data_IF_547922881637
#
_entry.id   IF_547922881637
#
_cell.length_a   1.000
_cell.length_b   1.000
_cell.length_c   1.000
_cell.angle_alpha   90.00
_cell.angle_beta   90.00
_cell.angle_gamma   90.00
#
_symmetry.space_group_name_H-M   'P 1'
#
loop_
_entity.id
_entity.type
_entity.pdbx_description
1 polymer ?
#
# COMPACT_ATOMS: atom_id res chain seq x y z
N UNK A 1 -9.83 -32.18 -1.65
CA UNK A 1 -9.30 -31.19 -1.51
C UNK A 1 -10.25 -29.86 -1.36
N UNK A 2 -12.19 -30.11 -1.49
CA UNK A 2 -13.37 -29.13 -1.44
C UNK A 2 -14.21 -29.24 -0.32
N UNK A 3 -13.89 -29.47 1.04
CA UNK A 3 -14.39 -29.21 2.33
C UNK A 3 -13.87 -28.80 3.00
N UNK A 4 -13.03 -27.34 2.78
CA UNK A 4 -12.52 -26.14 3.66
C UNK A 4 -13.21 -24.69 3.30
N UNK A 5 -13.98 -24.62 1.86
CA UNK A 5 -14.11 -23.16 1.22
C UNK A 5 -15.26 -22.69 2.20
N UNK A 6 -15.84 -21.67 2.53
CA UNK A 6 -16.52 -20.79 3.36
C UNK A 6 -17.59 -20.72 2.51
N UNK A 7 -19.10 -21.36 3.79
CA UNK A 7 -20.49 -20.62 2.71
C UNK A 7 -20.23 -19.27 2.15
N UNK A 8 -20.83 -19.07 1.10
CA UNK A 8 -21.17 -17.76 0.03
C UNK A 8 -21.72 -16.54 0.79
N UNK A 9 -22.94 -17.70 2.14
CA UNK A 9 -23.58 -16.03 2.57
C UNK A 9 -22.17 -15.52 4.13
N UNK A 10 -21.63 -16.43 4.16
CA UNK A 10 -20.63 -15.85 5.29
C UNK A 10 -20.06 -15.19 4.95
N UNK A 11 -19.12 -15.87 3.52
CA UNK A 11 -17.90 -14.74 2.75
C UNK A 11 -18.35 -13.55 2.06
N UNK A 12 -19.39 -13.58 1.73
CA UNK A 12 -20.00 -11.90 1.21
C UNK A 12 -20.16 -11.04 1.99
N UNK A 13 -21.25 -11.47 3.64
CA UNK A 13 -21.12 -10.79 4.78
C UNK A 13 -20.13 -10.15 5.52
N UNK A 14 -18.60 -11.65 5.18
CA UNK A 14 -17.38 -10.86 5.52
C UNK A 14 -16.76 -9.63 4.76
N UNK A 15 -16.93 -9.74 2.99
CA UNK A 15 -16.38 -9.32 2.67
C UNK A 15 -16.62 -7.52 2.67
N UNK A 16 -18.35 -8.24 2.47
CA UNK A 16 -19.31 -5.98 2.54
C UNK A 16 -18.96 -5.86 3.68
N UNK A 17 -19.21 -6.27 4.89
CA UNK A 17 -19.26 -5.39 6.04
C UNK A 17 -17.67 -5.30 6.45
N UNK A 18 -16.24 -5.57 6.33
CA UNK A 18 -15.26 -5.02 5.92
C UNK A 18 -14.52 -3.88 5.29
N UNK A 19 -15.29 -3.89 4.13
CA UNK A 19 -15.34 -2.75 3.02
C UNK A 19 -16.11 -2.03 3.29
N UNK A 20 -17.45 -1.81 4.05
CA UNK A 20 -18.16 -0.93 4.63
C UNK A 20 -17.26 -0.09 5.65
N UNK A 21 -16.72 -0.78 6.76
CA UNK A 21 -16.12 -0.35 7.96
C UNK A 21 -14.97 0.30 7.44
N UNK A 22 -14.45 -0.21 6.68
CA UNK A 22 -13.24 1.11 5.71
C UNK A 22 -13.72 2.11 5.21
N UNK A 23 -14.77 1.88 4.46
CA UNK A 23 -15.52 3.54 3.36
C UNK A 23 -15.89 4.43 4.83
N UNK A 24 -16.56 3.86 6.00
CA UNK A 24 -16.91 4.90 6.94
C UNK A 24 -15.63 5.26 7.47
N UNK A 25 -14.44 4.38 8.09
CA UNK A 25 -13.82 5.21 8.59
C UNK A 25 -12.89 6.16 7.66
N UNK A 26 -12.59 6.02 6.24
CA UNK A 26 -11.85 7.00 5.23
C UNK A 26 -12.80 8.22 5.31
N UNK A 27 -14.19 8.21 4.42
CA UNK A 27 -15.02 9.18 4.66
C UNK A 27 -14.60 10.04 5.97
N UNK A 28 -14.70 9.47 7.10
CA UNK A 28 -14.76 10.14 8.41
C UNK A 28 -13.41 11.36 8.55
N UNK A 29 -12.51 10.32 8.32
CA UNK A 29 -11.37 10.86 8.08
C UNK A 29 -11.51 12.07 7.18
N UNK A 30 -11.97 11.88 5.69
CA UNK A 30 -11.81 12.59 4.84
C UNK A 30 -12.93 14.00 5.08
N UNK A 31 -13.82 13.88 5.74
CA UNK A 31 -14.68 14.91 6.42
C UNK A 31 -13.59 15.95 7.30
N UNK A 32 -12.57 15.66 7.77
CA UNK A 32 -11.86 16.31 8.76
C UNK A 32 -10.96 17.08 7.81
N UNK A 33 -10.10 16.65 6.56
CA UNK A 33 -9.28 17.51 6.40
C UNK A 33 -9.68 18.29 4.62
N UNK A 34 -11.04 17.87 4.80
CA UNK A 34 -11.44 18.94 3.24
C UNK A 34 -11.44 19.93 3.25
N UNK A 35 -11.30 20.48 4.54
CA UNK A 35 -11.35 22.06 4.52
C UNK A 35 -10.17 22.54 4.04
N UNK A 36 -8.50 21.78 4.47
CA UNK A 36 -7.29 22.17 4.10
C UNK A 36 -6.90 21.46 3.36
N UNK A 37 -6.42 22.30 1.84
CA UNK A 37 -5.86 21.37 0.86
C UNK A 37 -4.01 20.86 1.17
N UNK A 38 -3.59 21.86 1.71
CA UNK A 38 -2.83 21.53 2.43
C UNK A 38 -2.27 20.33 3.24
N UNK A 39 -3.57 20.24 4.18
CA UNK A 39 -3.29 19.56 5.14
C UNK A 39 -3.56 18.36 4.15
N UNK A 40 -4.46 17.77 2.66
CA UNK A 40 -4.67 16.71 2.46
C UNK A 40 -3.71 16.31 1.59
N UNK A 41 -2.89 17.45 0.56
CA UNK A 41 -1.93 17.06 0.34
C UNK A 41 -0.54 17.08 0.55
N UNK A 42 -0.21 17.45 1.84
CA UNK A 42 1.33 17.33 2.90
C UNK A 42 1.00 17.39 3.75
N UNK A 43 0.59 16.93 4.33
CA UNK A 43 0.78 17.44 5.88
C UNK A 43 2.08 17.14 6.57
N UNK A 44 3.08 18.25 6.42
CA UNK A 44 4.43 18.37 6.79
C UNK A 44 4.91 18.61 8.46
N UNK A 45 5.25 17.58 9.13
CA UNK A 45 5.98 18.12 10.47
C UNK A 45 4.67 17.68 11.29
N UNK A 46 3.43 17.46 10.55
CA UNK A 46 1.87 16.83 12.05
C UNK A 46 2.57 15.75 12.52
N UNK A 47 2.85 14.65 12.00
CA UNK A 47 2.89 13.16 12.23
C UNK A 47 3.60 12.96 13.44
N UNK A 48 3.63 12.34 14.66
CA UNK A 48 4.29 12.02 15.66
C UNK A 48 5.24 10.29 14.78
N UNK A 49 6.61 9.94 15.29
CA UNK A 49 7.23 9.06 14.85
C UNK A 49 6.20 7.88 14.42
N UNK A 50 5.48 6.88 15.95
CA UNK A 50 4.48 5.86 15.67
C UNK A 50 3.82 5.63 14.72
N UNK A 51 3.36 7.33 14.19
CA UNK A 51 2.04 7.04 13.64
C UNK A 51 2.79 7.42 11.67
N UNK A 52 3.70 7.85 12.11
CA UNK A 52 4.54 7.84 10.61
C UNK A 52 5.39 6.46 10.13
N UNK A 53 6.10 5.65 11.25
CA UNK A 53 6.35 4.15 11.45
C UNK A 53 5.27 3.23 10.76
N UNK A 54 3.96 3.46 11.37
CA UNK A 54 3.47 2.81 11.07
C UNK A 54 2.39 2.70 9.93
N UNK A 55 2.27 4.31 9.51
CA UNK A 55 2.08 4.35 7.68
C UNK A 55 3.04 3.63 6.92
N UNK A 56 4.35 3.74 7.37
CA UNK A 56 5.09 3.03 6.43
C UNK A 56 5.07 1.69 6.20
N UNK A 57 4.72 0.97 7.26
CA UNK A 57 4.65 -0.51 7.50
C UNK A 57 3.71 -0.94 6.58
N UNK A 58 2.12 0.06 6.63
CA UNK A 58 1.02 -0.31 6.16
C UNK A 58 1.17 -0.50 4.33
N UNK A 59 2.30 1.12 4.05
CA UNK A 59 2.14 0.83 2.43
C UNK A 59 3.18 0.11 1.90
N UNK A 60 3.85 -0.47 3.16
CA UNK A 60 4.85 -1.67 2.22
C UNK A 60 4.20 -3.25 2.17
N UNK A 61 3.06 -3.49 3.29
CA UNK A 61 2.30 -4.43 3.24
C UNK A 61 1.34 -4.69 2.62
N UNK A 62 0.93 -5.36 1.79
CA UNK A 62 -0.14 -5.40 0.95
C UNK A 62 -0.75 -7.29 0.65
N UNK A 63 -1.07 -7.43 0.20
CA UNK A 63 -1.89 -8.51 0.20
C UNK A 63 -1.20 -9.95 -0.63
N UNK A 64 -0.29 -9.40 -1.35
CA UNK A 64 1.17 -9.75 -1.60
C UNK A 64 2.02 -10.69 -0.86
N UNK A 65 1.55 -9.70 0.29
CA UNK A 65 2.67 -10.84 1.15
C UNK A 65 2.25 -11.50 1.84
N UNK A 66 0.87 -11.90 2.05
CA UNK A 66 0.37 -13.27 2.67
C UNK A 66 0.23 -14.55 1.56
N UNK A 67 0.68 -14.47 0.33
CA UNK A 67 0.84 -15.52 -0.69
C UNK A 67 2.01 -15.56 -0.96
N UNK A 68 2.76 -14.73 -1.28
CA UNK A 68 4.46 -14.65 -1.25
C UNK A 68 5.60 -15.88 -0.01
N UNK A 69 4.72 -15.10 0.91
CA UNK A 69 5.45 -15.95 2.37
C UNK A 69 5.39 -17.52 1.90
N UNK A 70 4.29 -18.16 2.33
CA UNK A 70 3.85 -19.32 1.59
C UNK A 70 4.70 -19.89 0.34
N UNK A 71 4.71 -19.25 -0.68
CA UNK A 71 5.46 -19.57 -1.76
C UNK A 71 6.80 -19.83 -1.32
N UNK A 72 7.14 -18.40 -1.15
CA UNK A 72 8.56 -18.85 -0.69
C UNK A 72 9.36 -20.17 0.15
N UNK A 73 8.28 -20.16 1.73
CA UNK A 73 8.51 -21.71 2.30
C UNK A 73 8.31 -22.57 1.96
N UNK A 74 7.78 -22.49 0.65
CA UNK A 74 7.29 -23.79 -0.01
C UNK A 74 8.55 -24.33 -0.98
N UNK A 75 8.91 -23.43 -1.93
CA UNK A 75 10.22 -23.36 -2.46
C UNK A 75 11.78 -23.97 -1.97
N UNK A 76 11.59 -22.43 -1.28
CA UNK A 76 12.78 -22.08 -0.25
C UNK A 76 13.25 -22.17 0.85
N UNK A 77 12.31 -22.83 1.62
CA UNK A 77 11.91 -23.37 3.22
C UNK A 77 11.83 -22.16 4.19
N UNK A 78 12.17 -22.21 5.68
CA UNK A 78 12.60 -21.14 6.35
C UNK A 78 13.41 -20.61 6.09
N UNK A 79 14.66 -20.82 5.96
CA UNK A 79 15.73 -19.96 5.64
C UNK A 79 15.41 -19.14 4.63
N UNK A 80 14.69 -19.29 3.32
CA UNK A 80 14.48 -18.39 2.38
C UNK A 80 12.98 -17.23 2.81
N UNK A 81 12.56 -17.70 3.41
CA UNK A 81 11.38 -16.77 4.33
C UNK A 81 12.48 -15.37 5.11
N UNK A 82 13.57 -15.97 5.71
CA UNK A 82 14.03 -15.25 6.63
C UNK A 82 14.68 -14.22 5.99
N UNK A 83 15.57 -14.36 4.63
CA UNK A 83 16.24 -13.59 3.80
C UNK A 83 15.44 -12.96 3.38
N UNK A 84 13.90 -13.02 2.77
CA UNK A 84 12.80 -12.90 2.00
C UNK A 84 12.60 -11.44 3.13
N UNK A 85 12.47 -12.02 4.06
CA UNK A 85 11.75 -10.92 5.44
C UNK A 85 12.42 -9.72 5.47
N UNK A 86 14.07 -10.49 5.87
CA UNK A 86 15.39 -9.14 5.93
C UNK A 86 15.39 -8.29 4.58
N UNK A 87 15.46 -9.29 3.73
CA UNK A 87 15.60 -8.31 2.37
C UNK A 87 14.26 -7.02 2.35
N UNK A 88 13.55 -7.52 2.78
CA UNK A 88 12.06 -5.91 2.69
C UNK A 88 12.31 -5.04 3.93
N UNK A 89 12.95 -5.45 5.07
CA UNK A 89 13.21 -4.83 6.13
C UNK A 89 14.23 -3.48 6.11
N UNK A 90 15.18 -3.87 5.56
CA UNK A 90 16.55 -3.33 5.07
C UNK A 90 16.21 -2.06 4.35
N UNK A 91 15.83 -1.91 3.07
CA UNK A 91 15.20 -0.67 2.67
C UNK A 91 14.48 0.57 3.71
N UNK A 92 13.33 0.43 4.38
CA UNK A 92 12.79 0.79 5.15
C UNK A 92 13.73 1.17 6.33
N UNK A 93 14.52 0.61 6.86
CA UNK A 93 15.57 0.89 7.70
C UNK A 93 16.33 2.07 7.28
N UNK A 94 17.15 1.76 5.90
CA UNK A 94 17.76 2.79 4.98
C UNK A 94 17.14 4.11 4.90
N UNK A 95 15.67 3.89 4.80
CA UNK A 95 15.35 5.23 4.24
C UNK A 95 15.45 6.13 5.69
N UNK A 96 14.72 4.72 6.59
CA UNK A 96 14.62 5.98 7.94
C UNK A 96 15.85 6.88 8.23
N UNK A 97 17.43 6.37 7.66
CA UNK A 97 18.15 7.22 8.25
C UNK A 97 18.94 8.18 7.36
N UNK A 98 18.61 7.90 5.92
CA UNK A 98 18.36 8.89 5.00
C UNK A 98 17.56 9.98 4.71
N UNK A 99 16.44 9.37 5.15
CA UNK A 99 15.47 10.62 5.12
C UNK A 99 15.69 11.86 5.76
N UNK A 100 16.20 12.02 7.16
CA UNK A 100 16.74 13.13 7.73
C UNK A 100 17.84 14.07 6.95
N UNK A 101 18.74 13.16 6.46
CA UNK A 101 19.81 13.81 5.66
C UNK A 101 18.79 14.87 4.36
N UNK A 102 17.99 14.24 3.47
CA UNK A 102 17.54 14.97 2.47
C UNK A 102 16.09 15.83 3.48
N UNK A 103 15.99 15.68 4.71
CA UNK A 103 15.46 16.45 4.83
C UNK A 103 15.59 18.25 5.29
N UNK A 104 16.77 17.74 5.64
CA UNK A 104 17.71 19.13 6.15
C UNK A 104 18.39 19.79 5.29
N UNK A 105 18.65 19.71 3.78
CA UNK A 105 18.77 20.20 2.71
C UNK A 105 17.81 20.95 2.01
N UNK A 106 16.35 20.79 2.15
CA UNK A 106 15.16 21.32 1.42
C UNK A 106 14.38 21.19 2.80
N UNK A 107 13.72 22.28 3.54
CA UNK A 107 12.98 22.77 4.95
C UNK A 107 11.90 22.87 4.38
N UNK A 108 11.99 23.56 3.86
CA UNK A 108 10.46 24.71 3.66
C UNK A 108 9.36 23.92 2.51
N UNK A 109 9.80 23.15 2.08
CA UNK A 109 8.92 22.32 0.57
C UNK A 109 9.31 20.80 0.34
N UNK A 110 9.47 20.05 1.38
CA UNK A 110 10.07 18.77 1.18
C UNK A 110 9.19 17.81 -0.04
N UNK A 111 9.91 17.59 -1.14
CA UNK A 111 8.92 16.51 -2.24
C UNK A 111 10.33 15.91 -2.58
N UNK A 112 10.69 14.48 -3.18
CA UNK A 112 11.49 14.06 -3.51
C UNK A 112 11.85 14.58 -5.12
N UNK A 113 10.27 15.06 -6.09
CA UNK A 113 10.79 15.78 -7.10
C UNK A 113 10.92 17.37 -7.09
N UNK A 114 10.71 17.66 -6.04
CA UNK A 114 11.53 19.34 -5.72
C UNK A 114 12.99 19.33 -5.67
N UNK A 115 13.21 18.22 -4.38
CA UNK A 115 15.04 17.60 -4.92
C UNK A 115 15.32 17.52 -6.20
N UNK A 116 14.28 16.43 -7.05
CA UNK A 116 15.68 16.47 -8.22
C UNK A 116 15.13 17.49 -9.00
N UNK A 117 14.34 18.06 -9.25
CA UNK A 117 14.33 19.50 -9.89
C UNK A 117 15.16 20.43 -9.86
N UNK A 118 15.79 21.07 -8.28
CA UNK A 118 16.42 21.66 -8.02
C UNK A 118 18.03 21.05 -8.34
N UNK A 119 18.21 19.71 -8.18
CA UNK A 119 19.79 19.23 -7.99
C UNK A 119 19.80 19.13 -9.87
N UNK A 120 19.11 18.61 -10.44
CA UNK A 120 19.23 17.56 -11.60
C UNK A 120 18.49 18.44 -12.83
N UNK A 121 17.59 19.34 -12.13
CA UNK A 121 16.30 20.01 -13.30
C UNK A 121 15.58 19.01 -13.91
N UNK A 122 14.35 20.19 -14.67
CA UNK A 122 13.27 19.50 -14.95
C UNK A 122 13.15 18.36 -15.66
N UNK A 123 13.86 18.01 -16.85
CA UNK A 123 14.29 17.23 -17.37
C UNK A 123 13.76 15.18 -16.68
N UNK A 124 15.00 15.69 -15.74
CA UNK A 124 15.20 14.02 -14.72
C UNK A 124 14.10 14.27 -14.09
N UNK A 125 13.37 14.98 -13.66
CA UNK A 125 12.25 14.99 -12.38
C UNK A 125 11.50 14.86 -13.31
N UNK A 126 10.61 15.15 -14.65
CA UNK A 126 9.70 14.23 -15.66
C UNK A 126 10.32 12.60 -15.36
N UNK A 127 11.50 12.15 -15.67
CA UNK A 127 11.59 10.57 -16.14
C UNK A 127 11.25 9.89 -14.96
N UNK A 128 11.57 10.93 -13.67
CA UNK A 128 11.68 10.52 -12.57
C UNK A 128 10.07 9.98 -11.91
N UNK A 129 9.25 10.96 -11.93
CA UNK A 129 7.84 10.99 -12.12
C UNK A 129 7.11 9.85 -12.66
N UNK A 130 7.49 9.93 -13.66
CA UNK A 130 7.35 8.96 -14.65
C UNK A 130 7.37 7.10 -14.71
N UNK A 131 8.63 7.30 -13.83
CA UNK A 131 9.41 5.82 -13.58
C UNK A 131 8.23 5.44 -12.35
N UNK A 132 8.00 6.60 -11.30
CA UNK A 132 7.02 6.29 -10.17
C UNK A 132 5.62 5.91 -10.60
N UNK A 133 5.06 6.55 -11.68
CA UNK A 133 3.66 6.56 -11.70
C UNK A 133 3.69 4.79 -12.43
N UNK A 134 4.38 4.66 -13.30
CA UNK A 134 4.55 3.07 -14.04
C UNK A 134 4.89 1.77 -12.79
N UNK A 135 5.85 2.46 -11.84
CA UNK A 135 6.32 1.24 -10.64
C UNK A 135 4.80 1.53 -9.99
N UNK A 136 4.01 2.07 -9.30
CA UNK A 136 2.88 2.54 -8.89
C UNK A 136 1.78 1.65 -9.87
N UNK A 137 1.43 1.70 -11.02
CA UNK A 137 0.68 0.99 -11.53
C UNK A 137 0.73 -0.58 -11.78
N UNK A 138 1.99 -0.76 -12.28
CA UNK A 138 2.53 -2.54 -11.86
C UNK A 138 2.05 -3.10 -10.50
N UNK A 139 2.28 -1.92 -9.46
CA UNK A 139 2.13 -2.29 -8.23
C UNK A 139 0.71 -2.74 -7.92
N UNK A 140 0.05 -1.89 -8.28
CA UNK A 140 -1.31 -1.68 -8.16
C UNK A 140 -2.50 -2.86 -8.55
N UNK A 141 -2.01 -3.25 -10.25
CA UNK A 141 -2.37 -4.28 -10.79
C UNK A 141 -1.64 -5.88 -9.99
N UNK A 142 -0.64 -5.56 -9.38
CA UNK A 142 -0.12 -7.16 -8.86
C UNK A 142 -0.96 -7.07 -7.31
N UNK A 143 -1.15 -6.10 -6.87
CA UNK A 143 -2.31 -6.06 -5.54
C UNK A 143 -3.48 -6.63 -6.01
N UNK A 144 -4.34 -6.28 -7.02
CA UNK A 144 -5.45 -6.44 -6.99
C UNK A 144 -5.67 -7.94 -7.91
N UNK A 145 -4.55 -8.36 -8.81
CA UNK A 145 -4.72 -9.32 -9.31
C UNK A 145 -4.48 -10.82 -7.59
N UNK A 146 -3.40 -10.54 -7.21
CA UNK A 146 -3.49 -11.20 -5.80
C UNK A 146 -4.44 -11.22 -4.89
N UNK A 147 -5.39 -10.39 -4.78
CA UNK A 147 -6.55 -10.81 -3.98
C UNK A 147 -7.31 -10.97 -5.37
N UNK A 148 -7.50 -11.01 -6.06
CA UNK A 148 -8.24 -12.37 -7.13
C UNK A 148 -8.34 -13.75 -6.90
N UNK A 149 -6.96 -13.41 -6.99
CA UNK A 149 -6.33 -15.09 -6.61
C UNK A 149 -6.71 -15.51 -5.46
N UNK A 150 -6.32 -14.92 -4.31
CA UNK A 150 -6.60 -15.70 -3.18
C UNK A 150 -7.95 -15.60 -2.70
N UNK A 151 -8.84 -14.76 -3.18
CA UNK A 151 -10.22 -14.76 -3.25
C UNK A 151 -11.03 -16.23 -3.97
N UNK A 152 -10.19 -16.36 -4.96
CA UNK A 152 -10.70 -17.76 -5.89
C UNK A 152 -10.08 -19.18 -5.61
N UNK A 153 -9.22 -19.12 -4.49
CA UNK A 153 -8.65 -19.99 -3.65
C UNK A 153 -9.57 -20.46 -2.29
N UNK A 154 -9.61 -19.24 -1.36
CA UNK A 154 -10.21 -19.59 -0.37
C UNK A 154 -11.59 -19.42 -0.22
N UNK A 155 -12.64 -19.13 -1.18
CA UNK A 155 -14.20 -18.70 -1.62
C UNK A 155 -14.70 -19.51 -2.59
N UNK A 156 -15.69 -20.29 -2.26
CA UNK A 156 -16.63 -20.90 -3.49
C UNK A 156 -17.46 -19.93 -4.47
N UNK A 157 -17.26 -18.67 -4.21
CA UNK A 157 -17.76 -17.47 -4.62
C UNK A 157 -16.87 -17.00 -6.21
N UNK A 158 -17.64 -16.53 -7.18
CA UNK A 158 -16.81 -15.90 -8.20
C UNK A 158 -16.08 -14.54 -7.74
N UNK A 159 -15.42 -14.49 -7.99
CA UNK A 159 -13.85 -13.36 -7.75
C UNK A 159 -14.23 -11.88 -8.01
N UNK A 160 -14.68 -11.74 -8.91
CA UNK A 160 -14.87 -10.34 -9.96
C UNK A 160 -15.93 -9.82 -9.60
N UNK A 161 -16.91 -9.89 -9.09
CA UNK A 161 -17.98 -8.82 -8.20
C UNK A 161 -17.28 -8.34 -6.95
N UNK A 162 -16.87 -9.37 -5.83
CA UNK A 162 -15.80 -8.55 -5.01
C UNK A 162 -14.65 -7.79 -5.09
N UNK A 163 -14.10 -8.27 -6.24
CA UNK A 163 -12.70 -7.30 -6.86
C UNK A 163 -13.45 -6.40 -6.99
N UNK A 164 -14.23 -5.77 -8.22
CA UNK A 164 -14.89 -4.94 -8.39
C UNK A 164 -15.19 -3.90 -7.19
N UNK A 165 -15.83 -4.49 -6.32
CA UNK A 165 -16.95 -3.26 -5.41
C UNK A 165 -15.45 -2.95 -4.32
N UNK A 166 -14.54 -3.80 -3.92
CA UNK A 166 -13.15 -3.39 -3.49
C UNK A 166 -12.81 -2.24 -3.96
N UNK A 167 -12.41 -1.96 -5.33
CA UNK A 167 -11.84 -1.18 -5.97
C UNK A 167 -12.55 0.06 -6.21
N UNK A 168 -13.82 0.11 -6.42
CA UNK A 168 -14.62 1.48 -6.03
C UNK A 168 -14.66 2.18 -4.92
N UNK A 169 -14.69 1.27 -3.80
CA UNK A 169 -14.72 1.88 -2.70
C UNK A 169 -13.52 2.39 -1.80
N UNK A 170 -12.31 1.49 -2.45
CA UNK A 170 -11.28 1.98 -2.22
C UNK A 170 -10.72 3.06 -2.97
N UNK A 171 -11.26 3.66 -4.03
CA UNK A 171 -11.58 4.75 -4.79
C UNK A 171 -11.89 5.76 -4.37
N UNK A 172 -13.17 5.81 -3.72
CA UNK A 172 -13.87 6.79 -3.23
C UNK A 172 -13.67 6.95 -1.95
N UNK A 173 -12.69 6.42 -0.72
CA UNK A 173 -12.66 6.20 0.37
C UNK A 173 -11.38 7.24 0.42
N UNK A 174 -10.13 6.59 -0.31
CA UNK A 174 -8.82 7.22 -0.49
C UNK A 174 -8.69 8.83 -0.94
#
# INVERSE_FOLDING_TARGET
>A
MLSSMLPKGVTYVLIYTTLLFFLVIGLYAGKKSRNDLNLFIKSIYTQGLLSLSLNFVAASSGASLFVSLPQIGTIAGVFGVLVFSFACAIPIIVFGFIGPIFRKHNSYNWSMSSFITERFGLYLNIMYCLICIFFMLLYMVGEVATLYSSLGLLTSINPLPPTIVLCVVTTIYS
#
